data_IF_997880266918
#
_entry.id   IF_997880266918
#
_cell.length_a   1.000
_cell.length_b   1.000
_cell.length_c   1.000
_cell.angle_alpha   90.00
_cell.angle_beta   90.00
_cell.angle_gamma   90.00
#
_symmetry.space_group_name_H-M   'P 1'
#
loop_
_entity.id
_entity.type
_entity.pdbx_description
1 polymer ?
#
# COMPACT_ATOMS: atom_id res chain seq x y z
N UNK A 1 23.74 -23.80 -94.40
CA UNK A 1 23.87 -23.96 -92.89
C UNK A 1 22.59 -22.00 -92.50
N UNK A 2 21.48 -22.74 -92.16
CA UNK A 2 20.82 -21.80 -92.05
C UNK A 2 19.11 -21.91 -90.89
N UNK A 3 19.71 -22.29 -89.78
CA UNK A 3 18.49 -22.67 -88.74
C UNK A 3 18.74 -22.27 -87.36
N UNK A 4 19.74 -21.56 -87.07
CA UNK A 4 19.96 -20.87 -85.94
C UNK A 4 19.87 -20.00 -85.26
N UNK A 5 18.59 -18.90 -86.11
CA UNK A 5 18.43 -17.74 -85.75
C UNK A 5 16.89 -17.71 -84.91
N UNK A 6 16.53 -18.40 -84.49
CA UNK A 6 15.21 -18.93 -83.54
C UNK A 6 15.31 -19.02 -82.08
N UNK A 7 17.29 -19.84 -82.05
CA UNK A 7 17.10 -19.81 -80.67
C UNK A 7 17.76 -18.72 -79.68
N UNK A 8 18.89 -17.93 -80.61
CA UNK A 8 19.20 -16.79 -79.71
C UNK A 8 18.34 -15.57 -79.32
N UNK A 9 17.02 -15.56 -79.89
CA UNK A 9 15.93 -14.89 -79.51
C UNK A 9 15.08 -15.35 -78.07
N UNK A 10 15.15 -16.67 -78.05
CA UNK A 10 14.46 -17.62 -76.71
C UNK A 10 15.67 -16.95 -75.96
N UNK A 11 17.02 -17.32 -75.72
CA UNK A 11 17.78 -17.24 -75.19
C UNK A 11 18.09 -15.81 -74.04
N UNK A 12 18.24 -14.98 -75.28
CA UNK A 12 17.89 -13.25 -74.85
C UNK A 12 16.90 -13.35 -74.54
N UNK A 13 15.36 -13.25 -74.59
CA UNK A 13 14.53 -13.23 -73.92
C UNK A 13 14.37 -13.87 -71.94
N UNK A 14 15.33 -15.31 -72.75
CA UNK A 14 14.70 -15.50 -70.94
C UNK A 14 15.94 -15.16 -69.97
N UNK A 15 17.26 -14.31 -70.55
CA UNK A 15 17.67 -14.05 -70.04
C UNK A 15 17.20 -12.56 -69.36
N UNK A 16 16.45 -11.49 -70.62
CA UNK A 16 15.71 -10.47 -70.23
C UNK A 16 14.52 -10.65 -68.80
N UNK A 17 13.97 -11.65 -68.94
CA UNK A 17 12.72 -12.44 -68.36
C UNK A 17 13.28 -12.67 -67.05
N UNK A 18 14.65 -13.18 -66.55
CA UNK A 18 15.34 -13.33 -65.00
C UNK A 18 15.75 -12.01 -64.38
N UNK A 19 16.28 -11.03 -65.70
CA UNK A 19 17.07 -10.11 -65.23
C UNK A 19 15.77 -8.86 -64.98
N UNK A 20 14.10 -9.06 -65.61
CA UNK A 20 13.30 -8.20 -64.43
C UNK A 20 13.18 -8.62 -63.82
N UNK A 21 12.89 -10.13 -63.30
CA UNK A 21 12.10 -10.92 -62.15
C UNK A 21 13.52 -10.38 -61.05
N UNK A 22 14.29 -10.39 -61.36
CA UNK A 22 15.68 -9.58 -59.95
C UNK A 22 15.28 -8.65 -59.90
N UNK A 23 15.03 -7.73 -60.55
CA UNK A 23 14.51 -6.08 -60.47
C UNK A 23 13.61 -6.01 -59.70
N UNK A 24 12.57 -6.72 -60.02
CA UNK A 24 11.08 -7.05 -59.28
C UNK A 24 11.46 -7.22 -57.96
N UNK A 25 12.26 -8.29 -57.44
CA UNK A 25 12.54 -8.68 -56.34
C UNK A 25 13.46 -8.08 -55.67
N UNK A 26 13.77 -7.13 -56.29
CA UNK A 26 14.63 -5.95 -55.36
C UNK A 26 14.13 -4.68 -55.05
N UNK A 27 12.94 -4.43 -56.17
CA UNK A 27 11.84 -3.54 -55.71
C UNK A 27 10.96 -4.01 -54.19
N UNK A 28 10.87 -5.08 -54.63
CA UNK A 28 10.02 -6.04 -53.67
C UNK A 28 10.29 -5.96 -52.09
N UNK A 29 11.60 -5.88 -51.75
CA UNK A 29 12.55 -5.96 -51.06
C UNK A 29 12.51 -5.09 -50.15
N UNK A 30 12.87 -4.14 -51.09
CA UNK A 30 13.03 -2.23 -50.79
C UNK A 30 11.46 -2.07 -49.88
N UNK A 31 10.56 -2.34 -50.76
CA UNK A 31 9.36 -1.89 -50.43
C UNK A 31 8.73 -2.92 -48.72
N UNK A 32 9.42 -3.91 -48.50
CA UNK A 32 9.12 -4.24 -47.12
C UNK A 32 10.00 -3.75 -46.60
N UNK A 33 11.51 -3.37 -46.39
CA UNK A 33 12.30 -2.99 -45.45
C UNK A 33 11.75 -1.55 -45.41
N UNK A 34 10.96 -0.60 -46.42
CA UNK A 34 10.36 0.83 -46.26
C UNK A 34 9.19 0.65 -44.86
N UNK A 35 8.76 -0.45 -45.28
CA UNK A 35 7.00 -1.10 -43.93
C UNK A 35 7.74 -1.40 -43.02
N UNK A 36 8.82 -1.95 -42.72
CA UNK A 36 9.47 -2.12 -41.16
C UNK A 36 9.83 -1.11 -40.36
N UNK A 37 10.88 -0.32 -41.09
CA UNK A 37 10.72 0.78 -41.16
C UNK A 37 9.80 1.73 -40.35
N UNK A 38 9.07 2.32 -41.04
CA UNK A 38 7.59 3.25 -40.74
C UNK A 38 6.97 2.03 -39.24
N UNK A 39 6.84 0.91 -39.28
CA UNK A 39 6.17 0.28 -38.02
C UNK A 39 7.71 0.59 -37.04
N UNK A 40 8.64 0.12 -37.35
CA UNK A 40 8.94 0.44 -36.30
C UNK A 40 9.48 1.97 -35.49
N UNK A 41 9.44 2.67 -36.36
CA UNK A 41 9.38 4.57 -36.32
C UNK A 41 8.07 4.94 -35.49
N UNK A 42 6.98 3.96 -35.91
CA UNK A 42 5.56 4.90 -35.47
C UNK A 42 5.70 3.58 -34.25
N UNK A 43 6.17 2.91 -33.73
CA UNK A 43 6.29 2.08 -32.07
C UNK A 43 6.70 2.81 -31.74
N UNK A 44 7.89 3.18 -31.89
CA UNK A 44 8.85 4.14 -31.25
C UNK A 44 7.95 5.59 -30.95
N UNK A 45 7.39 6.35 -31.85
CA UNK A 45 6.32 7.39 -31.43
C UNK A 45 5.66 7.47 -30.48
N UNK A 46 4.52 6.41 -30.86
CA UNK A 46 3.56 5.66 -29.38
C UNK A 46 4.33 5.22 -28.26
N UNK A 47 5.52 4.95 -28.08
CA UNK A 47 6.33 4.49 -26.89
C UNK A 47 6.57 5.84 -26.07
N UNK A 48 6.83 6.47 -26.96
CA UNK A 48 7.50 8.16 -26.16
C UNK A 48 6.44 8.87 -25.66
N UNK A 49 5.17 8.50 -26.61
CA UNK A 49 3.53 8.91 -25.84
C UNK A 49 3.30 8.76 -24.44
N UNK A 50 3.80 7.67 -24.74
CA UNK A 50 3.46 6.62 -23.00
C UNK A 50 4.19 7.22 -21.93
N UNK A 51 5.71 7.78 -22.15
CA UNK A 51 6.47 8.21 -21.49
C UNK A 51 6.12 9.27 -21.32
N UNK A 52 5.75 10.32 -22.41
CA UNK A 52 4.91 11.62 -22.19
C UNK A 52 3.97 11.71 -21.00
N UNK A 53 2.93 10.87 -21.33
CA UNK A 53 2.04 10.74 -20.54
C UNK A 53 1.89 10.85 -19.12
N UNK A 54 2.81 9.75 -18.61
CA UNK A 54 2.97 9.11 -17.57
C UNK A 54 4.05 10.55 -16.64
N UNK A 55 4.83 10.85 -17.51
CA UNK A 55 5.31 12.33 -16.72
C UNK A 55 4.56 13.39 -16.82
N UNK A 56 3.27 13.90 -17.70
CA UNK A 56 2.66 14.71 -17.27
C UNK A 56 1.41 14.37 -16.36
N UNK A 57 0.84 13.24 -15.89
CA UNK A 57 0.24 12.66 -14.80
C UNK A 57 1.01 13.10 -13.29
N UNK A 58 2.65 12.60 -13.52
CA UNK A 58 3.17 12.71 -12.68
C UNK A 58 3.40 14.50 -12.26
N UNK A 59 3.88 14.86 -13.24
CA UNK A 59 3.88 16.78 -12.79
C UNK A 59 2.79 17.24 -12.17
N UNK A 60 1.56 16.78 -12.72
CA UNK A 60 -0.43 16.84 -12.09
C UNK A 60 0.31 16.93 -10.81
N UNK A 61 0.46 15.40 -10.13
CA UNK A 61 0.28 15.07 -8.88
C UNK A 61 1.52 15.66 -8.13
N UNK A 62 2.90 15.80 -8.61
CA UNK A 62 3.25 16.68 -7.86
C UNK A 62 3.08 18.16 -7.78
N UNK A 63 2.43 18.55 -8.19
CA UNK A 63 2.42 20.16 -8.16
C UNK A 63 0.96 20.91 -7.42
N UNK A 64 0.34 19.36 -7.19
CA UNK A 64 -1.41 19.45 -6.71
C UNK A 64 -0.82 19.81 -5.17
N UNK A 65 -2.07 20.17 -4.10
CA UNK A 65 -2.04 20.05 -3.09
C UNK A 65 -2.90 18.87 -2.52
N UNK A 66 -2.67 18.38 -1.35
CA UNK A 66 -3.17 17.34 -0.67
C UNK A 66 -4.04 16.86 -0.97
N UNK A 67 -4.93 17.96 -1.00
CA UNK A 67 -6.29 17.34 -0.78
C UNK A 67 -7.03 17.12 -2.28
N UNK A 68 -6.65 17.92 -3.25
CA UNK A 68 -6.39 17.73 -4.96
C UNK A 68 -5.61 15.90 -5.03
N UNK A 69 -4.37 15.61 -4.40
CA UNK A 69 -3.99 14.35 -4.87
C UNK A 69 -4.94 13.00 -4.28
N UNK A 70 -5.48 13.43 -2.75
CA UNK A 70 -6.52 12.34 -2.71
C UNK A 70 -7.61 12.51 -3.03
N UNK A 71 -7.96 13.72 -3.80
CA UNK A 71 -9.27 13.16 -4.96
C UNK A 71 -8.96 12.28 -5.58
N UNK A 72 -7.65 12.99 -6.58
CA UNK A 72 -7.40 11.82 -7.74
C UNK A 72 -6.78 10.54 -7.46
N UNK A 73 -5.97 10.29 -6.19
CA UNK A 73 -5.70 9.19 -6.04
C UNK A 73 -7.25 8.20 -5.12
N UNK A 74 -8.02 9.16 -4.82
CA UNK A 74 -9.24 8.36 -4.37
C UNK A 74 -9.65 8.08 -5.39
N UNK A 75 -10.11 8.40 -6.44
CA UNK A 75 -10.69 8.07 -7.43
C UNK A 75 -10.09 7.30 -8.48
N UNK A 76 -8.94 6.58 -8.06
CA UNK A 76 -7.99 5.46 -8.88
C UNK A 76 -8.78 4.31 -8.54
N UNK A 77 -8.77 3.72 -9.86
CA UNK A 77 -9.85 2.30 -10.01
C UNK A 77 -9.33 1.20 -8.86
N UNK A 78 -9.82 0.84 -8.23
CA UNK A 78 -9.60 -0.23 -7.62
C UNK A 78 -9.62 -1.57 -8.23
N UNK A 79 -8.63 -2.21 -8.90
CA UNK A 79 -8.45 -2.84 -9.75
C UNK A 79 -9.04 -4.65 -9.31
N UNK A 80 -9.17 -5.18 -8.39
CA UNK A 80 -9.51 -6.13 -7.58
C UNK A 80 -10.60 -6.31 -7.07
N UNK A 81 -11.77 -5.73 -7.24
CA UNK A 81 -12.87 -6.29 -6.35
C UNK A 81 -13.86 -7.58 -7.11
N UNK A 82 -12.93 -7.65 -8.40
CA UNK A 82 -13.50 -8.76 -9.07
C UNK A 82 -12.70 -10.26 -9.00
N UNK A 83 -12.93 -11.39 -8.81
CA UNK A 83 -12.36 -12.41 -7.88
C UNK A 83 -11.52 -13.43 -9.12
N UNK A 84 -11.49 -13.18 -10.51
CA UNK A 84 -10.46 -13.45 -11.41
C UNK A 84 -9.99 -12.31 -12.27
N UNK A 85 -8.87 -12.34 -12.60
CA UNK A 85 -8.02 -12.69 -13.72
C UNK A 85 -8.55 -12.86 -14.92
N UNK A 86 -9.38 -12.64 -16.23
CA UNK A 86 -9.41 -13.22 -17.13
C UNK A 86 -8.17 -13.55 -17.68
N UNK A 87 -7.81 -14.69 -18.01
CA UNK A 87 -6.82 -15.18 -18.73
C UNK A 87 -6.38 -14.14 -20.01
N UNK A 88 -5.78 -13.45 -20.04
CA UNK A 88 -5.53 -12.75 -21.10
C UNK A 88 -5.23 -10.86 -20.50
N UNK A 89 -5.02 -10.47 -19.38
CA UNK A 89 -4.62 -8.97 -19.63
C UNK A 89 -3.66 -8.23 -20.91
N UNK A 90 -2.87 -9.00 -21.39
CA UNK A 90 -2.37 -9.35 -22.25
C UNK A 90 -2.83 -8.95 -23.39
N UNK A 91 -4.06 -9.79 -23.55
CA UNK A 91 -5.17 -10.12 -24.69
C UNK A 91 -5.96 -9.03 -24.64
N UNK A 92 -6.44 -8.75 -23.52
CA UNK A 92 -7.64 -7.59 -23.50
C UNK A 92 -6.24 -6.13 -23.63
N UNK A 93 -5.67 -6.14 -23.26
CA UNK A 93 -4.97 -4.69 -23.76
C UNK A 93 -4.20 -5.22 -25.18
N UNK A 94 -4.03 -6.10 -26.24
CA UNK A 94 -3.98 -6.36 -27.23
C UNK A 94 -5.49 -5.74 -28.13
N UNK A 95 -6.61 -6.38 -27.73
CA UNK A 95 -8.08 -6.54 -28.54
C UNK A 95 -8.82 -5.47 -28.46
N UNK A 96 -8.72 -4.79 -27.13
CA UNK A 96 -9.33 -3.79 -26.97
C UNK A 96 -8.71 -2.20 -25.77
N UNK A 97 -7.33 -1.90 -25.93
CA UNK A 97 -6.82 -1.28 -24.83
C UNK A 97 -7.61 -0.11 -24.27
N UNK A 98 -9.10 -0.04 -24.64
CA UNK A 98 -9.59 1.04 -24.11
C UNK A 98 -10.27 0.95 -23.11
N UNK A 99 -10.99 -0.25 -23.12
CA UNK A 99 -12.35 -0.88 -22.86
C UNK A 99 -11.29 -2.05 -21.63
N UNK A 100 -10.49 -2.25 -21.83
CA UNK A 100 -9.73 -3.15 -20.36
C UNK A 100 -9.04 -2.10 -19.81
N UNK A 101 -9.07 -1.08 -19.73
CA UNK A 101 -8.88 0.07 -18.13
C UNK A 101 -9.46 0.92 -17.91
N UNK A 102 -11.38 0.72 -18.41
CA UNK A 102 -12.04 1.94 -18.43
C UNK A 102 -11.88 2.89 -18.67
N UNK A 103 -12.57 3.79 -18.93
CA UNK A 103 -12.61 5.25 -19.30
C UNK A 103 -11.39 6.03 -18.98
N UNK A 104 -10.28 5.75 -19.61
CA UNK A 104 -9.00 6.78 -19.22
C UNK A 104 -9.28 8.53 -19.65
N UNK A 105 -8.87 9.48 -18.98
CA UNK A 105 -8.82 10.44 -18.80
C UNK A 105 -8.23 11.33 -20.19
N UNK A 106 -8.75 11.56 -21.10
CA UNK A 106 -8.30 11.79 -22.61
C UNK A 106 -7.13 13.43 -21.74
N UNK A 107 -6.09 13.27 -21.82
CA UNK A 107 -5.30 14.09 -22.29
C UNK A 107 -4.05 14.55 -23.18
N UNK A 108 -5.04 15.65 -24.00
CA UNK A 108 -3.67 15.47 -25.28
C UNK A 108 -2.78 16.49 -25.30
N UNK A 109 -1.74 16.17 -25.49
CA UNK A 109 -0.54 17.14 -25.58
C UNK A 109 -0.50 18.03 -26.43
N UNK A 110 -1.26 19.41 -26.10
CA UNK A 110 -1.66 20.25 -26.97
C UNK A 110 -3.07 20.36 -27.66
N UNK A 111 -3.77 21.11 -27.80
CA UNK A 111 -5.59 21.40 -28.29
C UNK A 111 -4.89 20.80 -30.02
N UNK A 112 -6.33 20.04 -29.56
CA UNK A 112 -6.06 19.42 -31.25
C UNK A 112 -6.25 17.39 -30.74
N UNK A 113 -7.20 17.20 -31.95
CA UNK A 113 -7.82 16.03 -31.95
C UNK A 113 -6.02 15.03 -32.40
N UNK A 114 -5.92 13.81 -32.34
CA UNK A 114 -4.96 13.25 -32.52
C UNK A 114 -4.22 13.28 -34.15
N UNK A 115 -3.71 14.64 -34.84
CA UNK A 115 -3.65 14.85 -36.12
C UNK A 115 -1.60 14.53 -35.94
N UNK A 116 -1.87 13.59 -37.01
CA UNK A 116 -0.78 12.98 -37.67
C UNK A 116 0.96 13.18 -37.50
N UNK A 117 0.68 13.91 -36.52
CA UNK A 117 2.55 14.32 -36.75
C UNK A 117 2.93 14.08 -34.99
N UNK A 118 2.13 14.09 -34.19
CA UNK A 118 2.30 14.49 -32.43
C UNK A 118 1.99 13.14 -31.82
N UNK A 119 2.94 11.95 -31.09
CA UNK A 119 2.18 11.15 -30.30
C UNK A 119 1.15 11.61 -29.22
N UNK A 120 0.08 11.11 -29.10
CA UNK A 120 -1.17 10.74 -28.13
C UNK A 120 -0.67 9.99 -27.05
N UNK A 121 -1.36 10.45 -25.73
CA UNK A 121 -0.93 9.42 -24.59
C UNK A 121 -2.31 9.32 -24.33
N UNK A 122 -2.57 8.74 -23.24
CA UNK A 122 -3.90 8.63 -21.99
C UNK A 122 -2.69 8.02 -20.66
N UNK A 123 -3.30 7.85 -19.76
CA UNK A 123 -3.11 7.95 -18.72
C UNK A 123 -4.07 7.28 -17.49
N UNK A 124 -3.93 6.84 -16.31
CA UNK A 124 -5.07 6.57 -15.35
C UNK A 124 -3.98 6.32 -14.23
N UNK A 125 -4.71 6.42 -13.01
CA UNK A 125 -4.11 5.95 -11.58
C UNK A 125 -4.89 4.74 -10.97
N UNK A 126 -4.06 3.68 -10.94
CA UNK A 126 -4.70 2.43 -10.92
C UNK A 126 -3.55 1.85 -9.21
N UNK A 127 -4.75 1.36 -8.19
CA UNK A 127 -4.42 0.74 -7.25
C UNK A 127 -4.54 -0.85 -7.23
N UNK A 128 -3.24 -1.02 -6.97
CA UNK A 128 -2.96 -3.40 -7.28
C UNK A 128 -3.00 -3.70 -5.44
N UNK A 129 -4.09 -4.21 -5.13
CA UNK A 129 -3.84 -4.76 -3.87
C UNK A 129 -3.47 -5.63 -3.45
N UNK A 130 -3.22 -6.93 -4.56
CA UNK A 130 -2.52 -8.56 -4.52
C UNK A 130 -1.91 -8.43 -5.39
N UNK A 131 -0.58 -8.58 -5.01
CA UNK A 131 0.56 -9.28 -5.62
C UNK A 131 0.29 -10.23 -7.25
N UNK A 132 0.96 -10.41 -7.77
CA UNK A 132 1.37 -10.95 -8.99
C UNK A 132 0.30 -10.83 -10.18
N UNK A 133 0.35 -9.90 -10.72
CA UNK A 133 -0.71 -9.40 -12.25
C UNK A 133 -0.11 -8.91 -12.86
N UNK A 134 0.99 -10.04 -13.67
CA UNK A 134 1.49 -10.15 -14.96
C UNK A 134 3.08 -9.50 -14.08
N UNK A 135 3.37 -9.66 -12.98
CA UNK A 135 4.62 -9.76 -12.45
C UNK A 135 4.55 -8.31 -11.81
N UNK A 136 3.86 -7.32 -12.00
CA UNK A 136 3.83 -6.03 -11.01
C UNK A 136 3.25 -6.10 -9.66
N UNK A 137 4.04 -5.87 -8.67
CA UNK A 137 3.84 -5.90 -7.34
C UNK A 137 2.17 -5.15 -6.54
N UNK A 138 1.68 -5.49 -5.95
CA UNK A 138 0.74 -4.53 -5.34
C UNK A 138 1.25 -3.37 -5.00
N UNK A 139 0.51 -2.11 -5.30
CA UNK A 139 1.18 -0.81 -5.23
C UNK A 139 0.05 0.07 -5.57
N UNK A 140 0.75 1.38 -6.16
CA UNK A 140 -0.41 2.72 -6.63
C UNK A 140 0.63 2.87 -7.66
N UNK A 141 -0.21 3.09 -8.95
CA UNK A 141 0.46 3.49 -10.34
C UNK A 141 0.27 4.31 -10.87
N UNK A 142 0.92 5.11 -12.24
CA UNK A 142 0.34 5.73 -13.13
C UNK A 142 0.38 4.60 -14.01
N UNK A 143 -0.78 4.55 -14.67
CA UNK A 143 -0.51 3.48 -15.79
C UNK A 143 -0.59 4.37 -17.28
N UNK A 144 0.47 4.18 -18.54
CA UNK A 144 0.20 5.25 -19.24
C UNK A 144 0.37 4.47 -20.77
N UNK A 145 -0.38 4.87 -21.70
CA UNK A 145 0.00 3.97 -23.22
C UNK A 145 0.25 5.52 -24.25
N UNK A 146 0.57 4.89 -25.26
CA UNK A 146 1.04 6.42 -26.24
C UNK A 146 0.43 5.62 -27.66
N UNK A 147 0.16 6.43 -28.69
CA UNK A 147 -0.23 6.05 -29.46
C UNK A 147 -0.29 7.14 -31.09
N UNK A 148 -0.36 6.27 -32.01
CA UNK A 148 0.29 7.05 -33.65
C UNK A 148 -0.95 6.70 -34.42
N UNK A 149 -0.86 7.72 -34.96
CA UNK A 149 -1.67 7.41 -36.73
C UNK A 149 -3.18 8.20 -36.23
N UNK A 150 -3.63 8.47 -37.73
CA UNK A 150 -4.91 9.22 -37.85
C UNK A 150 -6.23 8.35 -36.97
N UNK A 151 -6.11 7.11 -37.25
CA UNK A 151 -7.47 6.03 -37.00
C UNK A 151 -6.62 5.31 -35.21
N UNK A 152 -5.57 5.78 -34.43
CA UNK A 152 -5.08 5.04 -33.20
C UNK A 152 -4.17 3.36 -33.70
N UNK A 153 -4.07 3.66 -34.61
CA UNK A 153 -3.29 1.95 -35.66
C UNK A 153 -2.45 1.27 -34.79
N UNK A 154 -1.75 2.56 -34.28
CA UNK A 154 -0.66 1.84 -32.84
C UNK A 154 -0.57 1.85 -31.64
N UNK A 155 -0.47 1.44 -31.01
CA UNK A 155 -0.53 1.85 -29.72
C UNK A 155 0.51 1.06 -28.84
N UNK A 156 1.47 1.67 -27.79
CA UNK A 156 2.48 1.32 -27.18
C UNK A 156 2.58 0.37 -25.97
N UNK A 157 3.32 -0.35 -25.83
CA UNK A 157 3.39 -1.08 -24.65
C UNK A 157 2.78 -0.14 -23.54
N UNK A 158 1.91 -0.62 -22.23
CA UNK A 158 1.74 0.43 -21.14
C UNK A 158 3.10 0.73 -20.42
N UNK A 159 3.29 1.83 -19.64
CA UNK A 159 4.46 2.24 -19.17
C UNK A 159 3.51 2.41 -17.39
N UNK A 160 4.63 1.96 -16.65
CA UNK A 160 3.83 1.75 -15.51
C UNK A 160 4.89 2.55 -14.67
N UNK A 161 4.60 3.41 -13.95
CA UNK A 161 5.22 4.55 -12.51
C UNK A 161 4.29 4.31 -11.70
N UNK A 162 5.53 3.19 -10.42
CA UNK A 162 4.78 3.14 -8.86
C UNK A 162 4.95 4.28 -8.62
N UNK A 163 3.96 4.78 -7.65
CA UNK A 163 3.95 6.29 -6.74
C UNK A 163 4.04 5.63 -5.43
N UNK A 164 4.80 6.03 -4.66
CA UNK A 164 5.01 6.18 -3.33
C UNK A 164 4.32 7.47 -2.71
N UNK A 165 3.35 7.69 -1.89
CA UNK A 165 3.14 8.50 -1.37
C UNK A 165 2.69 8.59 -0.02
N UNK A 166 3.03 9.60 0.67
CA UNK A 166 2.65 9.35 1.95
C UNK A 166 3.15 8.47 2.69
N UNK A 167 2.89 8.61 4.76
CA UNK A 167 3.48 7.43 5.40
C UNK A 167 1.88 6.49 6.17
N UNK A 168 2.71 5.54 6.39
CA UNK A 168 1.15 5.10 7.08
C UNK A 168 1.06 6.01 8.30
N UNK A 169 -0.66 6.24 8.51
CA UNK A 169 -1.03 6.89 9.35
C UNK A 169 -1.07 6.19 10.83
N UNK A 170 0.33 5.62 11.43
CA UNK A 170 0.21 5.48 12.74
C UNK A 170 0.05 5.96 13.58
N UNK A 171 -0.35 7.04 13.25
CA UNK A 171 -0.90 8.57 14.92
C UNK A 171 -2.47 8.58 14.39
N UNK A 172 -3.11 7.84 13.17
CA UNK A 172 -4.37 7.53 13.85
C UNK A 172 -4.78 6.47 14.61
N UNK A 173 -4.06 5.33 14.66
CA UNK A 173 -4.83 4.77 15.98
C UNK A 173 -4.36 5.07 17.11
N UNK A 174 -5.36 4.56 17.85
CA UNK A 174 -5.88 4.74 19.25
C UNK A 174 -4.80 4.62 20.71
N UNK A 175 -4.27 5.44 21.78
CA UNK A 175 -3.01 4.63 22.36
C UNK A 175 -3.38 3.26 22.73
N UNK A 176 -4.57 2.87 22.68
CA UNK A 176 -4.82 1.27 22.73
C UNK A 176 -5.74 1.10 21.62
N UNK A 177 -5.64 0.53 20.43
CA UNK A 177 -6.44 -0.37 19.59
C UNK A 177 -6.30 -1.56 19.43
N UNK A 178 -7.25 -2.26 19.13
CA UNK A 178 -8.02 -3.88 19.38
C UNK A 178 -8.74 -4.41 17.77
N UNK A 179 -7.73 -4.49 17.05
CA UNK A 179 -8.35 -5.03 15.82
C UNK A 179 -9.41 -6.83 15.85
N UNK A 180 -9.30 -7.46 16.18
CA UNK A 180 -9.52 -8.61 16.69
C UNK A 180 -10.98 -8.31 17.48
N UNK A 181 -12.30 -9.12 18.15
CA UNK A 181 -13.03 -9.68 18.72
C UNK A 181 -12.40 -9.61 20.10
N UNK A 182 -13.09 -9.04 21.24
CA UNK A 182 -12.22 -9.29 22.44
C UNK A 182 -13.04 -10.27 23.17
N UNK A 183 -12.76 -10.99 23.51
CA UNK A 183 -13.48 -11.89 25.02
C UNK A 183 -12.89 -11.56 26.09
N UNK A 184 -11.97 -10.70 26.62
CA UNK A 184 -11.93 -10.58 27.96
C UNK A 184 -11.12 -9.28 27.85
N UNK A 185 -11.30 -8.38 28.74
CA UNK A 185 -10.57 -7.05 28.61
C UNK A 185 -10.94 -7.04 30.33
N UNK A 186 -9.96 -6.87 31.09
CA UNK A 186 -9.32 -6.36 32.12
C UNK A 186 -8.90 -5.06 32.26
N UNK A 187 -10.32 -3.78 33.26
CA UNK A 187 -9.36 -2.62 32.99
C UNK A 187 -8.28 -2.39 33.98
N UNK A 188 -7.73 -1.29 34.03
CA UNK A 188 -6.32 -0.60 35.23
C UNK A 188 -6.73 -0.78 36.53
N UNK A 189 -6.30 -1.82 36.87
CA UNK A 189 -6.44 -1.76 38.47
C UNK A 189 -6.15 -0.88 39.09
N UNK A 190 -4.82 0.44 38.78
CA UNK A 190 -4.17 1.31 39.42
C UNK A 190 -5.37 2.45 39.97
N UNK A 191 -5.34 2.98 40.98
CA UNK A 191 -5.46 4.66 40.67
C UNK A 191 -4.57 5.75 39.60
N UNK A 192 -3.94 5.28 39.63
CA UNK A 192 -2.85 6.10 38.80
C UNK A 192 -2.24 5.89 37.80
N UNK A 193 -2.74 4.79 37.23
CA UNK A 193 -3.08 4.39 35.63
C UNK A 193 -3.44 5.44 34.68
N UNK A 194 -3.49 5.83 33.85
CA UNK A 194 -3.80 6.77 32.54
C UNK A 194 -3.49 6.07 31.47
N UNK A 195 -4.50 6.60 30.63
CA UNK A 195 -4.45 6.48 28.83
C UNK A 195 -4.52 7.66 28.85
N UNK A 196 -3.69 8.46 27.81
CA UNK A 196 -3.98 9.61 27.39
C UNK A 196 -3.25 10.02 26.06
N UNK A 197 -3.52 11.14 25.65
CA UNK A 197 -3.03 12.21 24.37
C UNK A 197 -1.88 13.27 24.75
N UNK A 198 -0.99 12.69 24.20
CA UNK A 198 -0.10 14.27 24.37
C UNK A 198 -0.26 15.28 23.47
N UNK A 199 0.20 16.47 23.55
CA UNK A 199 0.67 17.64 22.72
C UNK A 199 -1.43 17.79 22.07
N UNK A 200 -1.05 19.63 22.03
CA UNK A 200 -2.71 20.25 21.21
C UNK A 200 -2.52 18.90 19.93
N UNK A 201 -4.30 19.67 19.20
CA UNK A 201 -4.74 18.83 18.49
C UNK A 201 -4.60 17.39 18.46
N UNK A 202 -4.68 16.70 19.26
CA UNK A 202 -4.70 14.94 19.44
C UNK A 202 -5.79 14.65 19.72
N UNK A 203 -6.60 14.17 19.15
CA UNK A 203 -7.69 14.00 19.26
C UNK A 203 -8.52 12.50 19.44
N UNK A 204 -9.53 12.03 20.10
CA UNK A 204 -9.92 10.60 19.47
C UNK A 204 -9.92 10.21 20.82
N UNK A 205 -11.09 8.91 20.68
CA UNK A 205 -11.07 7.81 22.29
C UNK A 205 -9.78 7.23 22.69
N UNK A 206 -9.70 6.96 23.67
CA UNK A 206 -8.79 6.30 24.68
C UNK A 206 -8.34 4.64 24.27
N UNK A 207 -10.07 4.20 23.84
CA UNK A 207 -9.45 2.59 23.37
C UNK A 207 -10.25 2.71 21.65
N UNK A 208 -9.68 2.10 20.94
CA UNK A 208 -10.66 1.62 19.60
C UNK A 208 -10.67 0.40 19.98
N UNK A 209 -11.87 -0.45 19.17
CA UNK A 209 -11.74 -1.65 19.01
C UNK A 209 -12.58 -1.98 17.85
N UNK A 210 -12.94 -3.13 17.51
CA UNK A 210 -13.38 -3.14 15.86
C UNK A 210 -15.12 -3.84 15.57
N UNK A 211 -15.64 -3.89 16.98
CA UNK A 211 -17.21 -3.89 16.85
C UNK A 211 -17.56 -3.42 17.98
N UNK A 212 -19.16 -2.82 17.96
CA UNK A 212 -19.94 -2.42 18.37
C UNK A 212 -20.09 -2.99 19.67
N UNK A 213 -19.88 -4.39 19.96
CA UNK A 213 -20.50 -5.30 20.97
C UNK A 213 -18.84 -5.44 21.92
N UNK A 214 -17.94 -5.33 21.51
CA UNK A 214 -16.87 -4.88 21.95
C UNK A 214 -16.89 -3.74 22.58
N UNK A 215 -17.09 -2.42 22.29
CA UNK A 215 -17.20 -1.16 22.70
C UNK A 215 -17.98 -1.23 24.27
N UNK A 216 -19.17 -1.88 24.05
CA UNK A 216 -19.99 -2.32 25.63
C UNK A 216 -18.86 -2.98 26.57
N UNK A 217 -18.37 -4.05 26.16
CA UNK A 217 -17.51 -4.99 27.10
C UNK A 217 -16.20 -4.35 27.67
N UNK A 218 -15.49 -3.56 26.94
CA UNK A 218 -14.85 -2.57 27.70
C UNK A 218 -15.24 -1.36 28.71
N UNK A 219 -16.18 -1.10 28.12
CA UNK A 219 -16.90 0.17 28.89
C UNK A 219 -17.08 -0.15 30.27
N UNK A 220 -18.27 -1.16 30.33
CA UNK A 220 -18.63 -2.58 31.34
C UNK A 220 -17.04 -2.72 32.50
N UNK A 221 -16.24 -3.40 31.66
CA UNK A 221 -14.88 -2.79 32.68
C UNK A 221 -14.41 -1.90 33.44
N UNK A 222 -14.27 -0.95 32.66
CA UNK A 222 -13.67 0.29 33.01
C UNK A 222 -14.83 1.17 33.68
N UNK A 223 -16.01 1.13 33.83
CA UNK A 223 -16.77 1.92 34.31
C UNK A 223 -17.42 0.80 35.80
N UNK A 224 -16.64 -0.05 35.56
CA UNK A 224 -17.28 -1.29 36.91
C UNK A 224 -16.68 -0.84 38.78
N UNK A 225 -16.99 -1.58 39.31
CA UNK A 225 -16.80 -1.26 40.57
C UNK A 225 -15.51 -1.86 41.40
N UNK A 226 -14.25 -0.80 41.13
CA UNK A 226 -14.39 1.17 41.18
C UNK A 226 -14.40 0.80 39.67
N UNK A 227 -15.04 2.22 39.27
CA UNK A 227 -15.10 3.11 38.44
C UNK A 227 -13.58 3.78 38.10
N UNK A 228 -13.42 3.30 36.69
CA UNK A 228 -12.00 3.87 36.74
C UNK A 228 -12.05 4.60 35.15
N UNK A 229 -13.03 5.20 34.52
CA UNK A 229 -13.11 6.18 33.72
C UNK A 229 -12.56 7.17 33.40
N UNK A 230 -12.54 7.77 34.90
CA UNK A 230 -11.46 8.84 34.65
C UNK A 230 -9.82 8.66 34.50
N UNK A 231 -9.93 7.29 34.29
CA UNK A 231 -8.13 7.09 33.99
C UNK A 231 -8.08 6.92 32.04
N UNK A 232 -8.93 7.52 31.88
CA UNK A 232 -8.86 6.82 30.21
C UNK A 232 -9.47 8.29 29.56
N UNK A 233 -8.29 9.26 29.73
CA UNK A 233 -9.20 10.63 28.71
C UNK A 233 -8.98 10.56 27.78
N UNK A 234 -9.99 10.71 26.65
CA UNK A 234 -10.34 11.08 25.61
C UNK A 234 -9.68 12.34 24.53
N UNK A 235 -9.35 12.47 23.66
CA UNK A 235 -8.62 13.80 22.87
C UNK A 235 -10.12 14.45 22.21
N UNK A 236 -10.54 15.58 22.97
CA UNK A 236 -11.60 16.71 22.65
C UNK A 236 -11.64 17.36 21.72
N UNK A 237 -12.65 17.34 20.47
CA UNK A 237 -12.77 18.71 19.57
C UNK A 237 -13.78 19.57 20.03
N UNK A 238 -14.44 18.94 20.42
CA UNK A 238 -15.94 19.36 20.71
C UNK A 238 -16.33 18.67 22.45
N UNK A 239 -17.30 19.22 23.05
CA UNK A 239 -17.29 18.79 24.58
C UNK A 239 -18.86 17.43 24.04
N UNK A 240 -19.02 17.36 22.92
CA UNK A 240 -20.19 16.24 22.47
C UNK A 240 -19.81 14.89 22.71
N UNK A 241 -18.37 14.96 22.08
CA UNK A 241 -17.55 13.47 21.62
C UNK A 241 -16.65 13.11 22.70
N UNK A 242 -17.10 12.48 23.95
CA UNK A 242 -16.66 12.48 25.06
C UNK A 242 -16.13 10.44 25.16
N UNK A 243 -16.29 9.66 23.90
CA UNK A 243 -16.04 8.36 24.22
C UNK A 243 -14.83 8.07 24.75
N UNK A 244 -14.97 7.55 25.74
CA UNK A 244 -13.68 6.38 26.47
C UNK A 244 -13.28 5.07 25.71
N UNK A 245 -14.22 5.08 24.92
CA UNK A 245 -14.24 3.65 24.01
C UNK A 245 -15.10 4.00 22.82
N UNK A 246 -14.42 3.53 21.29
CA UNK A 246 -15.24 3.75 20.38
C UNK A 246 -14.67 2.21 19.50
N UNK A 247 -15.99 2.40 18.69
CA UNK A 247 -15.34 1.43 17.21
C UNK A 247 -14.74 2.42 16.55
N UNK A 248 -13.53 1.59 15.71
CA UNK A 248 -13.13 2.24 14.79
C UNK A 248 -12.24 1.34 13.42
N UNK A 249 -12.67 1.68 12.32
CA UNK A 249 -11.97 0.75 11.17
C UNK A 249 -10.46 1.63 11.59
N UNK A 250 -9.41 1.10 10.86
CA UNK A 250 -7.71 1.32 10.87
C UNK A 250 -7.48 0.56 9.41
N UNK A 251 -6.71 1.45 8.96
CA UNK A 251 -6.27 1.38 7.34
C UNK A 251 -6.07 -0.28 7.28
N UNK A 252 -4.61 -0.98 7.49
CA UNK A 252 -3.48 -1.68 6.86
C UNK A 252 -4.07 -2.46 8.14
N UNK A 253 -4.91 -2.12 9.19
CA UNK A 253 -5.02 -2.90 10.77
C UNK A 253 -5.71 -3.41 10.68
N UNK A 254 -7.11 -2.92 10.34
CA UNK A 254 -8.46 -3.70 10.37
C UNK A 254 -9.06 -5.09 9.41
N UNK A 255 -8.16 -5.29 8.88
CA UNK A 255 -7.96 -6.12 7.44
C UNK A 255 -6.80 -7.64 7.88
N UNK A 256 -7.34 -8.69 8.31
CA UNK A 256 -6.09 -9.65 8.42
C UNK A 256 -4.82 -9.96 7.70
N UNK A 257 -5.75 -10.00 6.31
CA UNK A 257 -4.77 -9.96 5.78
C UNK A 257 -3.90 -8.57 4.55
N UNK A 258 -4.47 -7.73 5.39
CA UNK A 258 -3.44 -6.63 4.54
C UNK A 258 -2.22 -6.42 5.76
N UNK A 259 -2.56 -6.89 7.58
CA UNK A 259 -1.86 -6.87 8.49
C UNK A 259 -0.97 -8.21 8.30
N UNK A 260 -1.04 -8.89 6.99
CA UNK A 260 -0.72 -10.34 6.93
C UNK A 260 0.64 -9.57 5.85
N UNK A 261 0.16 -9.42 4.78
CA UNK A 261 1.31 -8.90 3.59
C UNK A 261 2.34 -7.90 4.24
N UNK A 262 1.66 -7.01 5.40
CA UNK A 262 2.58 -5.69 5.76
C UNK A 262 3.52 -6.39 6.64
N UNK A 263 3.02 -7.58 7.56
CA UNK A 263 4.18 -8.37 8.41
C UNK A 263 5.07 -9.12 7.67
N UNK A 264 4.69 -9.85 6.66
CA UNK A 264 5.55 -10.18 5.53
C UNK A 264 6.82 -9.41 5.20
N UNK A 265 6.30 -8.60 4.62
CA UNK A 265 7.12 -7.41 3.77
C UNK A 265 8.19 -6.93 5.29
N UNK A 266 7.44 -6.46 6.52
CA UNK A 266 8.45 -6.10 7.44
C UNK A 266 9.72 -7.17 7.21
N UNK A 267 9.58 -8.48 7.39
CA UNK A 267 10.10 -9.28 8.03
C UNK A 267 11.38 -9.56 6.59
N UNK A 268 11.09 -9.08 5.22
CA UNK A 268 11.76 -8.99 3.83
C UNK A 268 12.83 -8.06 4.18
N UNK A 269 12.67 -7.03 5.50
CA UNK A 269 13.47 -5.80 4.97
C UNK A 269 14.76 -6.45 6.15
N UNK A 270 14.82 -7.72 6.42
CA UNK A 270 15.77 -8.08 7.44
C UNK A 270 16.03 -7.40 9.27
N UNK A 271 14.98 -7.26 9.31
CA UNK A 271 14.89 -6.69 10.64
C UNK A 271 15.60 -7.72 11.81
N UNK A 272 15.89 -6.91 13.26
CA UNK A 272 16.60 -6.70 13.97
C UNK A 272 15.90 -7.70 15.10
N UNK A 273 16.09 -8.04 16.06
CA UNK A 273 15.36 -9.17 17.48
C UNK A 273 16.24 -8.20 18.68
N UNK A 274 16.19 -7.29 18.11
CA UNK A 274 17.12 -5.92 19.20
C UNK A 274 16.05 -4.88 19.66
N UNK A 275 15.76 -4.67 20.64
CA UNK A 275 14.99 -3.03 20.14
C UNK A 275 15.85 -2.38 20.39
N UNK A 276 14.87 -0.86 19.19
CA UNK A 276 15.68 0.51 19.17
C UNK A 276 15.69 1.06 20.43
N UNK A 277 16.39 2.24 20.12
CA UNK A 277 16.60 3.41 21.38
C UNK A 277 15.30 4.50 20.88
N UNK A 278 15.63 5.34 21.45
CA UNK A 278 14.92 7.14 21.26
C UNK A 278 15.58 7.91 20.00
N UNK A 279 16.74 7.61 20.01
CA UNK A 279 18.16 8.25 19.34
C UNK A 279 18.28 7.57 17.88
N UNK A 280 18.36 6.08 17.88
CA UNK A 280 18.16 5.05 17.32
C UNK A 280 16.83 4.22 17.18
N UNK A 281 15.58 5.06 16.48
CA UNK A 281 14.71 3.92 16.65
C UNK A 281 14.90 2.91 15.71
N UNK A 282 14.08 1.70 15.80
CA UNK A 282 14.15 0.12 14.87
C UNK A 282 12.70 -0.16 14.75
N UNK A 283 12.79 -1.24 13.24
CA UNK A 283 12.13 -2.39 13.21
C UNK A 283 12.37 -3.44 14.22
N UNK A 284 11.64 -3.57 14.88
CA UNK A 284 11.88 -5.35 15.60
C UNK A 284 10.61 -6.01 15.22
N UNK A 285 11.02 -7.19 15.34
CA UNK A 285 10.38 -9.05 15.15
C UNK A 285 10.50 -9.41 15.69
N UNK A 286 9.83 -10.00 16.96
CA UNK A 286 10.22 -11.22 17.42
C UNK A 286 8.72 -12.39 17.12
N UNK A 287 9.54 -13.55 16.95
CA UNK A 287 8.68 -14.78 16.96
C UNK A 287 8.87 -15.37 18.24
N UNK A 288 7.50 -15.83 18.80
CA UNK A 288 7.08 -15.75 19.90
C UNK A 288 6.77 -14.91 20.89
N UNK A 289 6.29 -15.35 22.02
CA UNK A 289 6.00 -14.72 22.97
C UNK A 289 7.50 -13.95 23.79
N UNK A 290 7.06 -12.37 24.32
CA UNK A 290 7.82 -11.64 24.51
C UNK A 290 7.47 -10.86 25.84
N UNK A 291 8.26 -10.58 26.76
CA UNK A 291 8.16 -9.88 27.99
C UNK A 291 9.39 -9.35 28.25
N UNK A 292 8.89 -7.64 28.25
CA UNK A 292 9.63 -6.55 28.64
C UNK A 292 10.16 -6.58 29.99
N UNK A 293 10.90 -6.43 30.50
CA UNK A 293 11.75 -6.77 32.12
C UNK A 293 12.08 -5.27 32.34
N UNK A 294 11.91 -5.09 33.53
CA UNK A 294 13.02 -3.95 34.25
C UNK A 294 13.87 -3.46 34.13
N UNK A 295 14.12 -2.57 33.28
CA UNK A 295 15.31 -1.68 32.46
C UNK A 295 15.30 -1.85 30.85
N UNK A 296 14.40 -2.75 30.51
CA UNK A 296 14.47 -2.68 29.12
C UNK A 296 13.49 -1.90 28.80
N UNK A 297 13.83 -0.30 27.75
CA UNK A 297 13.08 0.20 27.15
C UNK A 297 13.71 0.00 25.65
N UNK A 298 12.30 0.57 24.67
CA UNK A 298 12.95 0.89 23.17
C UNK A 298 12.34 1.68 23.00
N UNK A 299 12.77 1.99 21.37
CA UNK A 299 12.03 2.62 20.56
C UNK A 299 11.67 2.37 18.94
N UNK A 300 10.58 2.88 18.37
CA UNK A 300 10.46 2.31 16.75
C UNK A 300 9.80 1.36 16.95
N UNK A 301 9.47 0.56 15.85
CA UNK A 301 7.86 -0.43 15.25
C UNK A 301 8.60 -1.61 16.61
N UNK A 302 7.54 -2.69 17.15
CA UNK A 302 7.90 -3.76 17.89
C UNK A 302 6.61 -4.41 17.43
N UNK A 303 6.97 -5.53 16.48
CA UNK A 303 5.70 -6.80 16.34
C UNK A 303 6.06 -7.97 17.05
N UNK A 304 4.84 -8.38 17.50
CA UNK A 304 5.34 -9.70 18.65
C UNK A 304 4.54 -10.56 17.89
N UNK A 305 5.09 -11.71 17.32
CA UNK A 305 4.27 -12.66 16.67
C UNK A 305 4.03 -13.74 17.37
N UNK A 306 3.28 -13.51 18.92
CA UNK A 306 3.66 -14.13 19.65
C UNK A 306 2.43 -13.14 20.99
N UNK A 307 2.39 -13.96 22.28
CA UNK A 307 1.83 -13.42 23.25
C UNK A 307 2.60 -12.37 24.04
N UNK A 308 2.08 -11.19 24.65
CA UNK A 308 3.08 -9.91 25.18
C UNK A 308 2.90 -9.69 26.53
N UNK A 309 4.26 -9.29 27.30
CA UNK A 309 4.01 -9.27 28.94
C UNK A 309 5.44 -7.71 28.92
N UNK A 310 4.43 -7.31 29.33
CA UNK A 310 4.86 -5.93 30.49
C UNK A 310 5.42 -5.90 31.51
N UNK A 311 6.05 -6.12 32.07
CA UNK A 311 7.00 -6.35 33.33
C UNK A 311 7.60 -4.87 33.94
N UNK A 312 7.17 -4.25 34.80
CA UNK A 312 8.12 -3.30 35.45
C UNK A 312 8.04 -1.86 35.21
N UNK A 313 9.14 -1.39 35.61
CA UNK A 313 9.31 0.32 35.30
C UNK A 313 9.74 0.63 33.75
N UNK A 314 9.14 -0.22 32.92
CA UNK A 314 9.89 0.66 31.39
C UNK A 314 8.93 1.42 30.64
N UNK A 315 10.32 2.19 29.50
CA UNK A 315 9.41 3.24 28.65
C UNK A 315 9.69 2.52 27.26
N UNK A 316 8.71 2.80 26.28
CA UNK A 316 8.63 2.56 25.11
C UNK A 316 7.99 3.67 24.26
N UNK A 317 8.60 4.11 23.52
CA UNK A 317 8.79 5.33 22.65
C UNK A 317 8.38 4.76 20.96
N UNK A 318 7.07 4.33 20.73
CA UNK A 318 6.61 4.12 19.09
C UNK A 318 5.29 3.19 19.02
N UNK A 319 5.27 2.31 17.81
CA UNK A 319 4.00 1.30 17.97
C UNK A 319 4.64 0.21 18.70
N UNK A 320 3.84 -0.93 18.96
CA UNK A 320 3.75 -2.18 19.37
C UNK A 320 2.58 -3.00 19.05
N UNK A 321 2.67 -4.03 17.79
CA UNK A 321 1.72 -4.62 17.79
C UNK A 321 2.09 -5.99 18.12
N UNK A 322 1.01 -6.66 18.35
CA UNK A 322 1.09 -7.83 19.08
C UNK A 322 -0.13 -8.71 18.46
N UNK A 323 0.70 -10.05 17.84
CA UNK A 323 -0.62 -10.86 17.21
C UNK A 323 -0.72 -12.23 17.78
N UNK A 324 -0.29 -12.24 19.14
CA UNK A 324 -0.72 -13.50 19.90
C UNK A 324 -2.16 -13.03 20.51
N UNK A 325 -2.44 -14.30 21.39
CA UNK A 325 -3.92 -14.02 21.66
C UNK A 325 -3.94 -13.30 22.93
N UNK A 326 -3.07 -13.21 23.53
CA UNK A 326 -3.19 -12.51 24.85
C UNK A 326 -1.92 -11.31 25.20
N UNK A 327 -2.63 -10.29 25.72
CA UNK A 327 -1.30 -8.64 25.89
C UNK A 327 -2.00 -8.81 27.43
N UNK A 328 -0.80 -8.71 28.46
CA UNK A 328 -0.86 -8.70 30.00
C UNK A 328 0.11 -7.55 30.12
N UNK A 329 -0.48 -6.04 30.77
CA UNK A 329 0.30 -5.43 30.94
C UNK A 329 0.56 -5.55 32.78
N UNK A 330 1.63 -6.07 33.36
CA UNK A 330 1.74 -5.57 34.92
C UNK A 330 3.06 -5.22 35.24
N UNK A 331 2.79 -3.71 34.93
CA UNK A 331 3.80 -2.21 34.83
C UNK A 331 3.71 -2.14 36.18
N UNK A 332 4.71 -1.48 37.04
CA UNK A 332 4.54 -0.99 38.23
C UNK A 332 5.82 0.17 38.06
N UNK A 333 5.11 1.38 39.20
CA UNK A 333 5.84 2.22 38.95
C UNK A 333 5.45 3.20 38.13
N UNK A 334 6.28 3.98 37.68
CA UNK A 334 6.26 5.10 36.64
C UNK A 334 6.63 4.86 34.95
N UNK A 335 6.56 3.68 34.74
CA UNK A 335 6.99 3.27 33.40
C UNK A 335 6.12 3.77 32.36
N UNK A 336 6.48 3.99 30.99
CA UNK A 336 5.12 4.98 30.21
C UNK A 336 5.79 4.15 28.23
N UNK A 337 4.28 4.07 27.97
CA UNK A 337 4.04 4.03 26.66
C UNK A 337 4.07 5.41 25.88
N UNK A 338 5.02 5.56 25.07
CA UNK A 338 4.30 6.64 24.47
C UNK A 338 4.29 6.48 23.03
N UNK A 339 2.80 6.67 22.05
CA UNK A 339 2.81 6.14 20.95
C UNK A 339 1.94 5.37 21.07
N UNK A 340 1.43 4.28 19.87
CA UNK A 340 -0.14 3.62 20.09
C UNK A 340 0.60 1.72 20.12
N UNK A 341 -0.80 1.50 20.87
CA UNK A 341 -0.67 -0.09 20.94
C UNK A 341 -1.56 -0.65 20.25
N UNK A 342 -1.48 -1.58 19.64
CA UNK A 342 -1.89 -2.50 18.72
C UNK A 342 -1.92 -4.01 18.68
N UNK A 343 -3.17 -4.47 19.20
CA UNK A 343 -3.62 -5.90 19.31
C UNK A 343 -4.48 -6.26 18.27
N UNK A 344 -4.06 -7.26 17.69
CA UNK A 344 -4.47 -7.79 16.52
C UNK A 344 -4.58 -9.16 16.68
N UNK A 345 -5.23 -10.38 17.36
CA UNK A 345 -5.07 -11.44 17.63
C UNK A 345 -5.71 -12.11 16.13
N UNK A 346 -4.14 -12.63 15.90
CA UNK A 346 -4.49 -13.95 14.99
C UNK A 346 -4.90 -15.26 15.17
N UNK A 347 -5.57 -15.89 14.79
CA UNK A 347 -5.83 -17.27 15.09
C UNK A 347 -4.71 -18.71 14.76
N UNK A 348 -4.14 -18.12 13.77
CA UNK A 348 -2.78 -18.87 12.95
C UNK A 348 -1.74 -18.44 12.06
N UNK A 349 -0.93 -17.39 12.75
CA UNK A 349 0.26 -16.93 11.83
C UNK A 349 1.28 -17.47 11.04
N UNK A 350 0.82 -18.91 10.94
CA UNK A 350 1.10 -20.25 10.28
C UNK A 350 0.60 -20.48 8.65
N UNK A 351 -1.07 -19.79 8.95
CA UNK A 351 -1.41 -20.45 7.67
C UNK A 351 -1.33 -19.54 6.86
N UNK A 352 -1.97 -19.94 5.34
CA UNK A 352 -1.55 -19.36 4.50
C UNK A 352 -2.34 -17.89 4.25
N UNK A 353 -3.16 -17.88 4.65
CA UNK A 353 -4.22 -16.53 5.23
C UNK A 353 -4.59 -16.52 6.45
N UNK A 354 -4.21 -15.53 6.81
CA UNK A 354 -4.77 -14.59 7.75
C UNK A 354 -5.82 -14.22 8.41
N UNK A 355 -6.29 -14.77 9.84
CA UNK A 355 -8.02 -14.61 9.94
C UNK A 355 -7.94 -14.29 11.55
N UNK A 356 -8.55 -12.98 11.86
CA UNK A 356 -8.95 -11.97 13.14
C UNK A 356 -9.12 -13.31 14.16
N UNK A 357 -8.65 -13.58 15.21
CA UNK A 357 -9.55 -15.42 15.99
C UNK A 357 -8.24 -15.13 16.91
N UNK A 358 -8.81 -16.29 17.29
CA UNK A 358 -8.09 -17.52 18.10
C UNK A 358 -8.16 -18.92 17.67
N UNK A 359 -6.99 -19.58 17.70
CA UNK A 359 -6.30 -20.76 17.68
C UNK A 359 -7.22 -22.23 17.98
N UNK A 360 -7.85 -21.59 18.96
CA UNK A 360 -9.02 -22.88 19.72
C UNK A 360 -10.24 -21.93 19.86
N UNK A 361 -11.54 -22.63 19.47
CA UNK A 361 -12.53 -22.20 19.26
C UNK A 361 -13.48 -21.62 20.24
N UNK A 362 -13.86 -20.06 20.39
CA UNK A 362 -14.72 -19.21 21.13
C UNK A 362 -13.86 -18.54 21.87
N UNK A 363 -12.97 -17.86 22.15
CA UNK A 363 -12.07 -16.49 22.88
C UNK A 363 -11.68 -15.43 21.66
N UNK A 364 -12.13 -14.53 21.66
CA UNK A 364 -11.95 -13.64 21.11
C UNK A 364 -10.37 -12.77 22.11
N UNK A 365 -9.46 -11.35 21.82
CA UNK A 365 -8.55 -11.40 22.55
C UNK A 365 -8.64 -11.41 23.72
N UNK A 366 -7.50 -11.43 24.42
CA UNK A 366 -7.35 -11.43 26.02
C UNK A 366 -6.79 -10.61 26.16
N UNK A 367 -7.46 -8.93 26.98
CA UNK A 367 -5.98 -8.15 27.29
C UNK A 367 -6.61 -7.75 28.78
N UNK A 368 -5.38 -7.46 29.37
CA UNK A 368 -4.99 -7.88 31.11
C UNK A 368 -4.47 -6.74 31.25
N UNK A 369 -5.13 -5.42 31.88
CA UNK A 369 -4.18 -4.27 32.46
C UNK A 369 -3.67 -4.20 34.47
N UNK A 370 -3.16 -5.39 34.40
CA UNK A 370 -2.55 -5.60 35.84
C UNK A 370 -1.57 -5.08 36.66
N UNK A 371 -1.50 -3.56 36.87
CA UNK A 371 -1.04 -2.75 37.00
C UNK A 371 -0.59 -1.98 38.20
N UNK A 372 0.41 -1.71 39.14
CA UNK A 372 0.26 -0.80 39.72
C UNK A 372 0.97 0.55 40.36
N UNK A 373 0.44 1.82 40.61
CA UNK A 373 1.90 2.43 40.54
C UNK A 373 1.45 3.77 39.02
N UNK A 374 2.02 4.94 38.56
CA UNK A 374 1.90 5.90 37.88
C UNK A 374 2.38 5.76 36.36
N UNK A 375 1.88 4.53 36.03
CA UNK A 375 2.39 3.96 34.89
C UNK A 375 1.36 4.96 33.62
N UNK A 376 1.44 5.02 32.56
CA UNK A 376 0.66 5.53 31.54
C UNK A 376 1.18 5.48 29.80
N UNK A 377 -0.20 5.18 29.29
CA UNK A 377 0.11 5.23 27.94
C UNK A 377 -0.58 6.56 27.42
N UNK A 378 0.77 7.22 26.58
CA UNK A 378 0.24 8.70 26.19
C UNK A 378 0.78 8.31 24.78
N UNK A 379 -0.72 8.83 24.23
CA UNK A 379 -0.66 8.73 22.97
C UNK A 379 0.40 10.30 22.00
N UNK A 380 1.23 9.66 21.41
CA UNK A 380 1.81 10.80 20.65
C UNK A 380 2.07 10.92 19.09
N UNK A 381 1.44 11.92 18.66
CA UNK A 381 1.47 12.20 16.88
C UNK A 381 2.66 12.03 16.74
N UNK A 382 4.10 13.04 17.24
CA UNK A 382 5.08 13.05 16.37
C UNK A 382 6.24 11.82 16.64
N UNK A 383 6.02 11.24 17.88
CA UNK A 383 6.48 9.87 18.15
C UNK A 383 6.15 8.36 17.17
N UNK A 384 4.95 8.50 16.65
CA UNK A 384 4.06 7.63 15.96
C UNK A 384 4.51 7.49 14.26
N UNK A 385 4.60 9.32 14.10
CA UNK A 385 5.03 9.50 12.63
C UNK A 385 6.59 9.29 12.13
N UNK A 386 7.42 9.85 13.37
CA UNK A 386 8.63 9.39 13.73
C UNK A 386 9.00 7.60 13.33
N UNK A 387 7.74 7.01 13.59
CA UNK A 387 7.92 5.46 13.71
C UNK A 387 7.43 4.91 12.56
N UNK A 388 6.44 5.99 12.01
CA UNK A 388 5.93 5.60 10.46
C UNK A 388 7.08 6.13 9.78
N UNK A 389 7.99 6.49 9.82
CA UNK A 389 9.37 7.06 8.88
C UNK A 389 10.55 5.83 8.61
N UNK A 390 10.57 4.93 9.86
CA UNK A 390 11.10 3.95 9.11
C UNK A 390 10.36 2.91 8.61
N UNK A 391 9.72 2.85 8.31
CA UNK A 391 8.55 1.88 6.96
C UNK A 391 9.03 2.58 5.66
N UNK A 392 9.68 1.58 5.07
CA UNK A 392 9.92 1.59 3.62
C UNK A 392 8.15 2.05 2.58
N UNK A 393 8.87 2.11 1.63
CA UNK A 393 7.65 2.03 0.57
C UNK A 393 7.48 0.64 -0.26
N UNK A 394 8.08 -0.08 0.22
CA UNK A 394 8.32 -1.62 0.00
C UNK A 394 7.26 -2.25 1.03
N UNK A 395 7.29 -1.96 2.21
CA UNK A 395 6.37 -2.30 3.16
C UNK A 395 4.80 -1.45 3.03
N UNK A 396 5.02 -1.09 2.28
CA UNK A 396 3.39 0.11 2.73
C UNK A 396 2.36 0.04 1.25
N UNK A 397 3.53 -0.29 0.18
CA UNK A 397 2.75 0.55 -1.15
C UNK A 397 1.67 -0.62 -1.29
N UNK A 398 0.21 -0.21 -1.96
CA UNK A 398 -0.75 -0.97 -2.07
C UNK A 398 -1.31 -1.55 -1.42
N UNK A 399 -1.30 -1.47 0.26
CA UNK A 399 -1.64 -1.65 1.45
C UNK A 399 -2.64 -0.46 1.57
N UNK A 400 -2.51 0.75 1.60
CA UNK A 400 -2.97 2.07 2.10
C UNK A 400 -3.83 2.76 1.31
N UNK A 401 -4.75 2.84 1.27
CA UNK A 401 -5.99 3.48 0.26
C UNK A 401 -5.35 5.09 0.73
N UNK A 402 -5.10 5.85 -0.76
CA UNK A 402 -4.20 7.41 -0.76
C UNK A 402 -4.95 8.66 0.03
N UNK A 403 -6.61 8.34 0.16
CA UNK A 403 -7.18 8.82 1.02
C UNK A 403 -7.09 8.29 3.04
N UNK A 404 -6.12 7.70 2.96
CA UNK A 404 -6.02 7.21 4.54
C UNK A 404 -4.71 7.63 4.30
N UNK A 405 -3.67 7.88 3.57
CA UNK A 405 -2.20 8.12 3.79
C UNK A 405 -2.00 9.48 4.30
N UNK A 406 -0.83 9.94 5.37
CA UNK A 406 -0.71 11.26 5.74
C UNK A 406 0.41 11.48 5.01
N UNK A 407 0.39 13.20 4.59
CA UNK A 407 1.52 13.98 4.11
C UNK A 407 2.48 14.14 4.67
N UNK A 408 3.26 13.93 4.73
CA UNK A 408 4.57 14.20 5.53
C UNK A 408 5.75 14.01 4.72
N UNK A 409 5.67 13.58 3.54
CA UNK A 409 6.16 14.22 2.33
C UNK A 409 5.78 13.57 1.08
N UNK A 410 6.46 14.54 0.19
CA UNK A 410 5.78 14.52 -1.70
C UNK A 410 5.73 13.09 -2.14
N UNK A 411 4.93 12.84 -3.13
CA UNK A 411 4.94 12.15 -3.40
C UNK A 411 6.31 11.78 -4.40
N UNK A 412 7.04 10.53 -4.47
CA UNK A 412 7.67 10.14 -5.64
C UNK A 412 7.77 8.88 -6.25
N UNK A 413 8.57 9.29 -7.28
CA UNK A 413 8.16 7.70 -8.16
C UNK A 413 9.32 6.55 -7.55
N UNK A 414 8.71 5.46 -7.13
CA UNK A 414 9.66 4.41 -6.88
C UNK A 414 10.38 3.66 -7.61
N UNK A 415 9.35 3.59 -8.67
CA UNK A 415 10.25 2.37 -10.16
C UNK A 415 9.39 2.79 -11.46
N UNK A 416 10.11 2.62 -12.69
CA UNK A 416 9.35 3.37 -14.25
C UNK A 416 9.68 1.51 -14.66
N UNK A 417 8.47 1.43 -15.04
CA UNK A 417 8.83 0.04 -15.56
C UNK A 417 7.58 -0.12 -17.10
#
# INVERSE_FOLDING_TARGET
>A
MKKQRGAALVVVLSLLAMSLMLGISGMQSSQIDERLAGNYRSASIAQMGAEQGGAHAWGYLRNNKWDEFNGVMGDAVDFFDQEELPSGFNEKLSSDPWSAIGDLENHFGGEGECADIYSCYRYKYVRLRSGDVAGVPAGLYIVSVGVHGASEDIVSLPVFIDISAGMVPLSDLMPITVASRIYNFKAGSSNSFTVERYGDDNFGPAIAVSTAADVDIVKQSIEGNPDRSGNYVPGQRDESNQYVVEKNDFPIFSNAQDLQVFVERVKSLGVDDSLGTVDNPKITYVNGDYDIKDGGGGAGILIVDGDFTWSGNNNYEGLIIVLGQSFTYNGGGGGQVRGAFLHASISDTSAERWEFGIADAQTGSDLSFQGGGNSAFLHDINVLNRAAGLLPSSVTSGLIDSKEMKLLEKPMISSWR
#
